data_IF_312042814526
#
_entry.id   IF_312042814526
#
_cell.length_a   1.000
_cell.length_b   1.000
_cell.length_c   1.000
_cell.angle_alpha   90.00
_cell.angle_beta   90.00
_cell.angle_gamma   90.00
#
_symmetry.space_group_name_H-M   'P 1'
#
loop_
_entity.id
_entity.type
_entity.pdbx_description
1 polymer ?
#
# COMPACT_ATOMS: atom_id res chain seq x y z
N UNK A 1 28.13 2.24 -21.72
CA UNK A 1 27.09 3.23 -22.05
C UNK A 1 25.84 2.66 -21.27
N UNK A 2 25.63 3.70 -19.91
CA UNK A 2 24.27 3.54 -19.73
C UNK A 2 23.27 4.50 -20.50
N UNK A 3 22.46 3.97 -21.27
CA UNK A 3 21.02 5.18 -22.21
C UNK A 3 20.18 5.89 -21.25
N UNK A 4 19.71 6.91 -21.04
CA UNK A 4 18.69 7.58 -20.43
C UNK A 4 17.54 6.81 -20.20
N UNK A 5 17.17 6.05 -21.43
CA UNK A 5 15.85 4.84 -21.42
C UNK A 5 16.10 3.88 -20.28
N UNK A 6 17.36 3.12 -19.94
CA UNK A 6 18.21 2.23 -18.77
C UNK A 6 17.47 2.39 -17.26
N UNK A 7 17.82 4.16 -17.08
CA UNK A 7 17.53 5.17 -16.06
C UNK A 7 16.44 5.13 -15.60
N UNK A 8 15.51 5.77 -16.69
CA UNK A 8 14.15 5.79 -16.61
C UNK A 8 13.36 4.96 -16.24
N UNK A 9 13.95 3.51 -16.92
CA UNK A 9 13.24 2.62 -16.53
C UNK A 9 13.76 2.15 -15.10
N UNK A 10 14.62 2.18 -14.97
CA UNK A 10 15.27 1.54 -13.32
C UNK A 10 13.72 2.74 -12.05
N UNK A 11 13.73 3.93 -12.63
CA UNK A 11 12.92 4.75 -11.87
C UNK A 11 11.47 4.55 -12.10
N UNK A 12 11.13 4.08 -13.00
CA UNK A 12 9.46 3.33 -12.86
C UNK A 12 9.06 2.39 -12.57
N UNK A 13 10.12 1.33 -12.45
CA UNK A 13 10.20 -0.11 -11.81
C UNK A 13 10.04 -0.49 -10.54
N UNK A 14 10.32 1.06 -9.77
CA UNK A 14 10.39 0.87 -8.80
C UNK A 14 9.01 0.35 -8.07
N UNK A 15 8.58 -0.57 -8.11
CA UNK A 15 7.33 -0.91 -7.12
C UNK A 15 7.12 0.08 -5.79
N UNK A 16 6.08 0.64 -6.07
CA UNK A 16 5.86 1.48 -4.82
C UNK A 16 4.99 0.61 -3.54
N UNK A 17 5.53 0.49 -2.82
CA UNK A 17 4.98 -0.35 -1.83
C UNK A 17 4.57 0.55 -0.61
N UNK A 18 3.05 0.98 -0.60
CA UNK A 18 2.41 1.53 0.39
C UNK A 18 2.14 0.93 1.75
N UNK A 19 2.24 0.93 3.00
CA UNK A 19 1.41 0.90 3.87
C UNK A 19 0.40 1.51 4.32
N UNK A 20 -1.52 1.00 4.37
CA UNK A 20 -2.11 1.17 4.43
C UNK A 20 -2.97 0.17 5.56
N UNK A 21 -3.92 1.12 5.69
CA UNK A 21 -5.01 0.65 6.64
C UNK A 21 -6.21 -0.53 6.55
N UNK A 22 -6.25 -1.70 7.00
CA UNK A 22 -7.39 -2.40 6.29
C UNK A 22 -8.61 -1.94 7.02
N UNK A 23 -9.41 -1.66 6.24
CA UNK A 23 -11.05 -1.47 7.11
C UNK A 23 -12.07 -2.45 7.04
N UNK A 24 -12.07 -3.05 5.58
CA UNK A 24 -13.16 -4.45 5.40
C UNK A 24 -12.66 -5.04 4.48
N UNK A 25 -12.76 -6.99 4.62
CA UNK A 25 -12.68 -7.53 3.68
C UNK A 25 -13.70 -7.76 3.07
N UNK A 26 -13.81 -8.06 1.35
CA UNK A 26 -14.64 -8.13 1.02
C UNK A 26 -14.87 -10.04 0.84
N UNK A 27 -15.97 -10.60 0.40
CA UNK A 27 -16.39 -11.64 0.10
C UNK A 27 -16.27 -11.95 -1.12
N UNK A 28 -15.63 -10.82 -2.18
CA UNK A 28 -14.84 -11.45 -3.70
C UNK A 28 -13.42 -11.32 -3.47
N UNK A 29 -12.80 -11.13 -2.40
CA UNK A 29 -11.65 -11.41 -2.40
C UNK A 29 -10.72 -10.25 -2.60
N UNK A 30 -11.44 -8.87 -2.24
CA UNK A 30 -11.03 -7.64 -2.31
C UNK A 30 -10.89 -7.15 -1.43
N UNK A 31 -9.84 -6.04 -0.96
CA UNK A 31 -10.02 -5.64 0.54
C UNK A 31 -10.18 -4.09 0.33
N UNK A 32 -10.80 -3.24 1.11
CA UNK A 32 -10.96 -2.06 1.21
C UNK A 32 -9.96 -1.16 2.35
N UNK A 33 -9.48 -0.27 2.29
CA UNK A 33 -8.02 -0.11 2.67
C UNK A 33 -8.28 1.55 2.18
N UNK A 34 -7.42 1.79 3.54
CA UNK A 34 -6.96 3.63 3.90
C UNK A 34 -5.93 3.79 4.16
N UNK A 35 -5.52 4.74 3.19
CA UNK A 35 -4.26 5.63 2.68
C UNK A 35 -3.98 6.52 4.24
N UNK A 36 -2.38 6.69 4.28
CA UNK A 36 -2.41 7.49 5.15
C UNK A 36 -3.08 9.23 5.03
N UNK A 37 -3.48 9.84 3.97
CA UNK A 37 -4.14 10.54 3.35
C UNK A 37 -5.59 10.64 3.75
N UNK A 38 -5.87 9.49 4.58
CA UNK A 38 -7.57 9.24 4.81
C UNK A 38 -8.33 9.13 3.66
N UNK A 39 -7.58 8.64 2.60
CA UNK A 39 -8.48 8.35 1.11
C UNK A 39 -8.47 6.45 1.01
N UNK A 40 -9.62 6.24 0.72
CA UNK A 40 -10.33 5.03 0.29
C UNK A 40 -9.97 4.20 -0.41
N UNK A 41 -9.78 2.70 -1.04
CA UNK A 41 -9.56 2.66 -2.37
C UNK A 41 -9.95 1.07 -2.32
N UNK A 42 -10.09 0.35 -3.14
CA UNK A 42 -10.26 -1.19 -3.40
C UNK A 42 -9.46 -1.56 -3.91
N UNK A 43 -8.76 -2.62 -3.00
CA UNK A 43 -6.96 -3.64 -3.62
C UNK A 43 -7.57 -5.07 -3.53
N UNK A 44 -6.42 -5.49 -4.24
CA UNK A 44 -7.01 -7.26 -4.60
C UNK A 44 -6.19 -7.50 -3.49
N UNK A 45 -6.85 -8.89 -3.14
CA UNK A 45 -6.32 -9.59 -2.02
C UNK A 45 -6.75 -9.62 -0.73
N UNK A 46 -7.48 -10.88 0.00
CA UNK A 46 -7.98 -10.85 1.51
C UNK A 46 -6.80 -11.56 2.17
N UNK A 47 -5.86 -11.58 2.16
CA UNK A 47 -4.41 -12.22 3.36
C UNK A 47 -4.24 -11.66 4.34
N UNK A 48 -4.83 -10.28 4.85
CA UNK A 48 -4.85 -9.27 5.85
C UNK A 48 -5.90 -9.03 5.85
N UNK A 49 -6.70 -9.56 7.41
CA UNK A 49 -8.10 -9.90 7.53
C UNK A 49 -8.15 -7.70 8.44
N UNK A 50 -7.22 -7.63 9.03
CA UNK A 50 -7.29 -6.54 9.74
C UNK A 50 -5.80 -6.05 9.98
N UNK A 51 -5.84 -4.55 10.78
CA UNK A 51 -4.88 -3.77 10.95
C UNK A 51 -3.48 -3.38 9.87
N UNK A 52 -2.85 -2.96 10.06
CA UNK A 52 -1.93 -2.77 8.41
C UNK A 52 -1.58 -3.63 7.73
N UNK A 53 -1.35 -3.13 6.52
CA UNK A 53 -1.17 -4.12 4.89
C UNK A 53 0.02 -3.37 4.14
N UNK A 54 0.95 -4.14 3.33
CA UNK A 54 1.73 -3.26 2.40
C UNK A 54 0.47 -3.70 0.96
N UNK A 55 0.67 -3.07 0.58
CA UNK A 55 -0.18 -2.90 -1.05
C UNK A 55 1.22 -2.55 -1.98
N UNK A 56 1.04 -3.07 -2.80
CA UNK A 56 2.03 -3.03 -4.51
C UNK A 56 1.14 -3.49 -5.65
N UNK A 57 1.13 -2.68 -6.47
CA UNK A 57 0.25 -2.51 -7.68
C UNK A 57 -0.75 -2.81 -7.65
N UNK A 58 -1.64 -2.42 -6.10
CA UNK A 58 -2.93 -2.55 -6.05
C UNK A 58 -3.33 -3.99 -5.41
N UNK A 59 -2.63 -4.58 -5.39
CA UNK A 59 -2.98 -5.74 -4.25
C UNK A 59 -1.35 -5.56 -3.27
N UNK A 60 -2.86 -6.71 -2.03
CA UNK A 60 -2.35 -6.58 -0.76
C UNK A 60 -1.00 -7.64 -1.09
N UNK A 61 -0.15 -7.49 -0.26
CA UNK A 61 1.13 -8.51 0.16
C UNK A 61 1.59 -9.33 1.00
N UNK A 62 0.96 -8.66 2.24
CA UNK A 62 1.08 -9.25 3.73
C UNK A 62 0.75 -8.10 4.85
N UNK A 63 0.95 -8.70 6.19
CA UNK A 63 0.71 -7.66 6.72
C UNK A 63 1.99 -6.39 7.18
N UNK A 64 1.54 -5.45 7.45
CA UNK A 64 2.68 -4.78 7.71
C UNK A 64 2.74 -4.21 9.19
N UNK A 65 3.67 -3.67 9.79
CA UNK A 65 4.06 -2.57 11.30
C UNK A 65 3.07 -1.65 11.44
N UNK A 66 2.74 -1.07 12.47
CA UNK A 66 1.93 -0.11 12.72
C UNK A 66 3.01 0.96 13.13
N UNK A 67 2.86 1.94 12.19
CA UNK A 67 3.76 2.66 12.21
C UNK A 67 3.67 3.77 13.73
N UNK A 68 4.21 4.17 14.64
CA UNK A 68 4.62 5.49 15.50
C UNK A 68 3.99 6.74 14.94
N UNK A 69 2.68 7.22 15.36
CA UNK A 69 2.38 8.42 15.55
C UNK A 69 2.51 9.81 16.91
N UNK A 70 2.65 10.87 16.00
CA UNK A 70 2.57 11.69 16.90
C UNK A 70 2.34 13.11 16.35
N UNK A 71 0.94 13.52 17.19
CA UNK A 71 0.47 14.82 17.12
C UNK A 71 1.16 15.89 17.03
N UNK A 72 1.45 17.31 16.79
CA UNK A 72 1.90 18.38 17.45
C UNK A 72 0.74 19.48 17.67
N UNK A 73 0.82 19.55 18.42
CA UNK A 73 -0.33 21.26 18.80
C UNK A 73 0.50 22.59 18.74
N UNK A 74 -0.03 23.46 18.09
CA UNK A 74 1.14 24.63 18.12
C UNK A 74 0.21 25.50 18.90
#
# INVERSE_FOLDING_TARGET
>A
MSNTLNRLGSVLDKTQRTIVTVVTVNTNGTTLVRYSDSSQSVVLGDSVSTGAAYVENGRVMGSAPTLPYTEIEI
#
